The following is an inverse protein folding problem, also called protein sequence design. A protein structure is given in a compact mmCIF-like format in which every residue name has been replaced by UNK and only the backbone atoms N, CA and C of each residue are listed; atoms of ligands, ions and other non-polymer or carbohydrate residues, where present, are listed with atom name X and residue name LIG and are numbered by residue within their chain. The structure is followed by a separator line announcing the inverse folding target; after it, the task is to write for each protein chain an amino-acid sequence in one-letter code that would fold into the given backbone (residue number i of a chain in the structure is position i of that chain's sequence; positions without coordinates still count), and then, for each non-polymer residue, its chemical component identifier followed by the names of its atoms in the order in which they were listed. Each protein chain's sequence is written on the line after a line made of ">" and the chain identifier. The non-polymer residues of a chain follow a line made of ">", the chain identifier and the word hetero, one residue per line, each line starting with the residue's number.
data_IF_433469945318
#
_entry.id   IF_433469945318
#
_cell.length_a   1.000
_cell.length_b   1.000
_cell.length_c   1.000
_cell.angle_alpha   90.00
_cell.angle_beta   90.00
_cell.angle_gamma   90.00
#
_symmetry.space_group_name_H-M   'P 1'
#
loop_
_entity.id
_entity.type
_entity.pdbx_description
1 polymer ?
#
# COMPACT_ATOMS: atom_id res chain seq x y z
N UNK A 1 19.32 -31.59 16.72
CA UNK A 1 20.65 -30.90 16.01
C UNK A 1 20.44 -29.61 16.75
N UNK A 2 20.63 -28.81 17.60
CA UNK A 2 20.96 -27.43 17.53
C UNK A 2 21.50 -26.82 16.79
N UNK A 3 20.70 -25.56 16.17
CA UNK A 3 21.48 -25.23 14.68
C UNK A 3 22.82 -24.43 15.57
N UNK A 4 23.90 -24.52 14.40
CA UNK A 4 25.15 -23.95 14.76
C UNK A 4 25.36 -22.78 14.96
N UNK A 5 26.47 -21.98 15.91
CA UNK A 5 26.44 -20.79 16.28
C UNK A 5 26.51 -19.61 15.10
N UNK A 6 26.64 -20.03 13.79
CA UNK A 6 27.04 -19.35 12.70
C UNK A 6 25.08 -19.16 12.20
N UNK A 7 24.29 -20.16 12.46
CA UNK A 7 23.02 -19.84 11.62
C UNK A 7 21.95 -18.71 12.26
N UNK A 8 22.55 -18.53 13.69
CA UNK A 8 22.25 -17.16 14.56
C UNK A 8 22.59 -15.95 13.79
N UNK A 9 23.92 -16.18 13.38
CA UNK A 9 24.17 -14.26 12.74
C UNK A 9 23.58 -14.43 11.57
N UNK A 10 23.15 -14.80 10.67
CA UNK A 10 23.14 -13.99 9.58
C UNK A 10 21.64 -14.84 9.14
N UNK A 11 21.09 -14.33 7.41
CA UNK A 11 19.49 -14.50 7.60
C UNK A 11 19.70 -14.57 5.94
N UNK A 12 18.69 -15.34 5.45
CA UNK A 12 18.67 -15.20 4.42
C UNK A 12 17.66 -13.94 4.12
N UNK A 13 17.73 -13.50 2.71
CA UNK A 13 17.25 -12.61 1.80
C UNK A 13 17.41 -12.33 0.49
N UNK A 14 16.42 -11.17 -0.02
CA UNK A 14 16.17 -11.45 -1.04
C UNK A 14 16.55 -9.91 -1.91
N UNK A 15 17.33 -9.66 -2.72
CA UNK A 15 18.51 -8.44 -2.47
C UNK A 15 18.59 -8.27 -4.22
N UNK A 16 18.91 -6.60 -4.68
CA UNK A 16 19.16 -6.79 -5.70
C UNK A 16 21.19 -5.74 -5.32
N UNK A 17 22.01 -5.95 -6.05
CA UNK A 17 23.39 -5.23 -6.28
C UNK A 17 23.20 -4.63 -7.61
N UNK A 18 22.09 -4.54 -8.41
CA UNK A 18 22.28 -3.81 -10.02
C UNK A 18 20.80 -3.64 -10.09
N UNK A 19 20.35 -2.79 -10.82
CA UNK A 19 19.39 -2.33 -11.23
C UNK A 19 18.58 -2.51 -12.39
N UNK A 20 18.16 -3.41 -12.96
CA UNK A 20 17.91 -4.45 -13.77
C UNK A 20 16.78 -5.05 -14.29
N UNK A 21 16.21 -4.83 -15.67
CA UNK A 21 14.71 -5.01 -16.06
C UNK A 21 13.97 -5.96 -15.05
N UNK A 22 12.84 -7.02 -15.17
CA UNK A 22 12.32 -7.58 -14.55
C UNK A 22 13.07 -9.23 -14.67
N UNK A 23 13.19 -9.53 -16.49
CA UNK A 23 13.32 -10.48 -16.85
C UNK A 23 14.74 -10.80 -16.43
N UNK A 24 15.65 -9.61 -16.31
CA UNK A 24 16.66 -10.38 -16.34
C UNK A 24 16.62 -11.18 -14.73
N UNK A 25 17.65 -12.36 -14.98
CA UNK A 25 17.93 -13.51 -13.90
C UNK A 25 18.53 -12.65 -12.66
N UNK A 26 19.42 -11.47 -12.63
CA UNK A 26 20.30 -10.56 -11.11
C UNK A 26 19.38 -9.70 -11.10
N UNK A 27 18.48 -9.04 -11.51
CA UNK A 27 16.84 -8.05 -11.15
C UNK A 27 16.92 -8.26 -9.80
N UNK A 28 16.36 -9.51 -9.24
CA UNK A 28 16.64 -10.23 -7.55
C UNK A 28 17.56 -11.13 -7.20
N UNK A 29 18.10 -11.47 -6.34
CA UNK A 29 18.88 -12.99 -6.10
C UNK A 29 18.56 -12.91 -4.86
N UNK A 30 18.77 -13.91 -4.42
CA UNK A 30 18.89 -14.65 -3.36
C UNK A 30 20.24 -14.58 -2.66
N UNK A 31 20.39 -14.00 -0.83
CA UNK A 31 21.63 -13.89 -0.53
C UNK A 31 21.53 -14.01 0.83
N UNK A 32 22.67 -14.55 1.25
CA UNK A 32 22.81 -13.98 2.73
C UNK A 32 23.01 -12.92 3.50
N UNK A 33 23.18 -12.39 4.29
CA UNK A 33 22.80 -11.23 5.30
C UNK A 33 23.30 -11.32 6.59
N UNK A 34 24.30 -10.66 7.32
CA UNK A 34 24.03 -10.30 8.40
C UNK A 34 22.87 -9.62 9.13
N UNK A 35 22.27 -10.50 10.40
CA UNK A 35 21.35 -10.83 11.09
C UNK A 35 20.87 -9.10 11.33
N UNK A 36 20.31 -8.55 11.33
CA UNK A 36 20.01 -7.19 12.05
C UNK A 36 20.03 -7.46 13.75
N UNK A 37 20.52 -6.57 14.04
CA UNK A 37 20.32 -5.98 15.40
C UNK A 37 18.95 -4.63 15.65
N UNK A 38 18.14 -4.37 16.65
CA UNK A 38 17.07 -3.37 16.31
C UNK A 38 17.60 -2.09 17.17
N UNK A 39 17.74 -1.07 16.78
CA UNK A 39 17.77 0.15 17.21
C UNK A 39 16.46 0.48 18.31
N UNK A 40 17.17 1.42 19.34
CA UNK A 40 16.38 1.93 20.62
C UNK A 40 14.61 1.69 20.28
N UNK A 41 14.66 2.20 19.52
CA UNK A 41 12.84 2.11 19.30
C UNK A 41 12.25 0.81 17.92
N UNK A 42 13.53 0.01 17.79
CA UNK A 42 12.79 -0.50 16.60
C UNK A 42 12.51 -2.33 16.99
N UNK A 43 11.41 -2.98 16.66
CA UNK A 43 11.24 -4.31 16.53
C UNK A 43 12.27 -4.89 15.53
N UNK A 44 12.76 -6.10 16.47
CA UNK A 44 13.15 -7.10 15.14
C UNK A 44 12.43 -8.05 14.65
N UNK A 45 11.86 -7.94 13.53
CA UNK A 45 10.59 -9.08 13.53
C UNK A 45 11.25 -10.08 12.51
N UNK A 46 10.78 -11.16 13.19
CA UNK A 46 11.19 -12.36 12.14
C UNK A 46 9.47 -12.47 11.39
N UNK A 47 9.76 -11.74 9.68
CA UNK A 47 8.93 -12.04 8.51
C UNK A 47 8.07 -13.68 8.38
N UNK A 48 7.48 -13.68 8.46
CA UNK A 48 6.40 -14.94 7.79
C UNK A 48 6.15 -14.64 6.52
N UNK A 49 5.56 -13.63 6.38
CA UNK A 49 4.85 -13.10 4.70
C UNK A 49 4.80 -12.07 4.06
N UNK A 50 5.07 -10.99 3.10
CA UNK A 50 5.87 -10.46 2.58
C UNK A 50 4.45 -9.99 0.98
N UNK A 51 4.04 -8.71 0.75
CA UNK A 51 3.52 -8.62 -0.08
C UNK A 51 3.57 -7.46 -1.50
N UNK A 52 3.74 -7.39 -2.54
CA UNK A 52 4.69 -6.86 -3.29
C UNK A 52 3.55 -5.51 -3.93
N UNK A 53 4.27 -4.44 -4.22
CA UNK A 53 3.67 -3.24 -4.41
C UNK A 53 4.38 -2.42 -5.68
N UNK A 54 3.41 -1.48 -6.21
CA UNK A 54 4.36 -0.63 -7.29
C UNK A 54 5.37 0.18 -7.18
N UNK A 55 5.57 0.59 -5.75
CA UNK A 55 6.49 1.09 -5.38
C UNK A 55 8.11 -0.07 -5.54
N UNK A 56 7.79 -0.97 -4.92
CA UNK A 56 9.10 -2.56 -5.41
C UNK A 56 9.99 -2.23 -6.87
N UNK A 57 9.02 -2.28 -7.68
CA UNK A 57 8.96 -2.14 -8.70
C UNK A 57 9.52 -0.52 -9.01
N UNK A 58 9.10 0.28 -8.74
CA UNK A 58 9.84 1.54 -9.41
C UNK A 58 11.54 1.66 -8.67
N UNK A 59 11.51 0.96 -7.60
CA UNK A 59 12.62 1.18 -6.78
C UNK A 59 13.62 0.46 -7.35
N UNK A 60 13.40 -0.64 -7.52
CA UNK A 60 14.40 -1.48 -8.36
C UNK A 60 14.35 -1.45 -10.29
N UNK A 61 13.40 -0.37 -10.77
CA UNK A 61 13.60 0.23 -11.92
C UNK A 61 14.74 0.36 -12.31
N UNK A 62 15.40 -0.62 -13.61
CA UNK A 62 16.68 0.22 -14.30
C UNK A 62 17.67 1.39 -14.51
N UNK A 63 18.49 1.50 -13.70
CA UNK A 63 19.30 2.80 -13.89
C UNK A 63 21.06 2.20 -13.62
N UNK A 64 21.49 3.21 -13.65
CA UNK A 64 23.27 3.16 -13.92
C UNK A 64 23.81 3.06 -12.50
N UNK A 65 23.15 2.95 -11.12
CA UNK A 65 23.91 2.76 -9.82
C UNK A 65 23.81 1.35 -9.48
N UNK A 66 24.92 0.72 -8.61
CA UNK A 66 25.09 -0.24 -7.91
C UNK A 66 25.77 -0.61 -6.72
N UNK A 67 24.72 -1.16 -6.19
CA UNK A 67 24.89 -1.33 -4.41
C UNK A 67 26.37 -1.91 -4.03
N UNK A 68 26.96 -1.67 -2.69
CA UNK A 68 28.05 -2.65 -2.95
C UNK A 68 27.39 -3.77 -1.51
N UNK A 69 26.74 -3.67 -0.69
CA UNK A 69 26.13 -4.77 -0.63
C UNK A 69 24.67 -4.78 -0.78
N UNK A 70 23.87 -6.08 -1.41
CA UNK A 70 22.67 -6.44 -1.72
C UNK A 70 21.46 -5.52 -1.18
N UNK A 71 20.85 -4.64 -1.50
CA UNK A 71 19.25 -3.96 -0.93
C UNK A 71 18.49 -4.63 -1.01
N UNK A 72 18.07 -4.62 0.03
CA UNK A 72 16.70 -5.49 0.60
C UNK A 72 15.75 -4.41 0.18
N UNK A 73 14.63 -4.94 -0.38
CA UNK A 73 13.08 -4.28 -1.31
C UNK A 73 12.13 -4.78 0.22
N UNK A 74 11.03 -4.28 -0.42
CA UNK A 74 9.78 -5.09 0.20
C UNK A 74 9.15 -4.16 1.12
N UNK A 75 7.87 -3.33 1.09
CA UNK A 75 7.13 -2.33 1.82
C UNK A 75 5.68 -3.30 2.74
N UNK A 76 6.00 -4.33 3.00
CA UNK A 76 4.63 -5.33 3.48
C UNK A 76 4.66 -6.30 3.97
N UNK A 77 4.66 -6.60 5.22
CA UNK A 77 5.01 -7.35 6.17
C UNK A 77 3.90 -7.90 6.71
N UNK A 78 4.50 -9.23 7.45
CA UNK A 78 3.93 -9.60 8.32
C UNK A 78 4.61 -10.73 8.99
N UNK A 79 4.67 -10.54 10.57
CA UNK A 79 5.44 -11.80 11.19
C UNK A 79 5.12 -11.81 12.37
N UNK A 80 6.52 -11.97 13.57
CA UNK A 80 6.31 -12.56 15.02
C UNK A 80 7.49 -11.40 15.07
N UNK A 81 7.34 -10.65 16.45
CA UNK A 81 8.75 -9.90 17.28
C UNK A 81 9.04 -10.81 17.81
N UNK A 82 10.80 -10.77 17.31
CA UNK A 82 11.79 -12.18 18.06
C UNK A 82 12.78 -11.20 19.16
N UNK A 83 12.79 -9.76 18.95
CA UNK A 83 13.70 -9.27 19.97
C UNK A 83 12.96 -7.34 19.86
N UNK A 84 13.27 -6.76 20.78
CA UNK A 84 13.04 -5.29 20.95
C UNK A 84 14.19 -4.67 21.14
N UNK A 85 14.18 -3.17 20.85
CA UNK A 85 15.20 -2.04 21.23
C UNK A 85 14.62 -1.52 22.99
N UNK A 86 15.44 -1.05 23.33
CA UNK A 86 15.40 -0.46 24.57
C UNK A 86 14.72 0.44 25.21
N UNK A 87 14.33 1.12 24.22
CA UNK A 87 13.24 2.53 24.33
C UNK A 87 11.38 1.57 23.74
N UNK A 88 11.71 0.70 23.14
CA UNK A 88 9.92 -0.12 22.53
C UNK A 88 9.02 -0.26 24.07
N UNK A 89 8.02 0.45 24.02
CA UNK A 89 7.18 0.67 24.73
C UNK A 89 5.49 -0.10 24.07
N UNK A 90 5.21 -0.12 22.93
CA UNK A 90 4.30 -0.72 22.37
C UNK A 90 4.17 -2.19 22.48
N UNK A 91 5.20 -3.03 22.37
CA UNK A 91 5.26 -4.11 21.58
C UNK A 91 6.45 -5.24 22.63
N UNK A 92 6.07 -6.45 22.45
CA UNK A 92 6.84 -7.45 23.16
C UNK A 92 7.26 -8.56 22.21
N UNK A 93 8.61 -9.71 22.71
CA UNK A 93 8.64 -10.73 21.85
C UNK A 93 7.55 -11.60 21.72
N UNK A 94 7.23 -12.05 20.73
CA UNK A 94 5.96 -12.88 20.72
C UNK A 94 4.94 -12.59 20.03
N UNK A 95 4.71 -11.16 19.91
CA UNK A 95 3.56 -10.19 19.44
C UNK A 95 3.63 -10.46 17.74
N UNK A 96 2.50 -11.19 17.19
CA UNK A 96 2.18 -11.21 15.70
C UNK A 96 1.76 -9.71 15.32
N UNK A 97 2.66 -9.19 14.45
CA UNK A 97 2.79 -7.88 13.86
C UNK A 97 2.70 -7.76 12.30
N UNK A 98 2.06 -6.58 11.70
CA UNK A 98 1.66 -6.23 10.30
C UNK A 98 2.16 -4.44 10.35
N UNK A 99 2.93 -4.28 9.08
CA UNK A 99 3.33 -2.62 8.77
C UNK A 99 4.14 -3.21 7.51
N UNK A 100 3.91 -1.69 7.15
CA UNK A 100 4.42 -1.42 5.49
C UNK A 100 5.87 -0.89 5.73
N UNK A 101 6.13 -0.53 6.79
CA UNK A 101 8.09 -0.08 7.13
C UNK A 101 8.40 1.44 6.42
N UNK A 102 10.09 1.59 6.51
CA UNK A 102 10.23 2.85 5.66
C UNK A 102 10.89 2.39 4.50
N UNK A 103 10.61 3.15 3.27
CA UNK A 103 11.56 3.33 2.43
C UNK A 103 13.18 3.82 2.44
N UNK A 104 13.28 4.39 3.40
CA UNK A 104 14.93 4.63 3.48
C UNK A 104 15.68 3.51 4.40
N UNK A 105 14.89 2.39 4.62
CA UNK A 105 15.73 1.73 5.16
C UNK A 105 15.30 0.37 5.07
N UNK A 106 16.34 -0.86 4.73
CA UNK A 106 15.99 -2.14 4.32
C UNK A 106 15.00 -2.59 4.45
N UNK A 107 14.09 -3.37 3.15
CA UNK A 107 12.70 -3.39 2.99
C UNK A 107 12.82 -5.01 4.06
N UNK A 108 11.40 -5.75 3.57
CA UNK A 108 11.08 -6.89 3.90
C UNK A 108 11.08 -8.04 3.78
N UNK A 109 12.04 -8.18 2.62
CA UNK A 109 12.39 -9.67 1.84
C UNK A 109 13.41 -10.16 2.22
N UNK A 110 13.34 -10.08 3.43
CA UNK A 110 14.20 -10.72 4.64
C UNK A 110 13.78 -11.75 5.39
N UNK A 111 14.19 -12.91 6.12
CA UNK A 111 14.02 -13.18 7.01
C UNK A 111 13.79 -12.71 8.32
N UNK A 112 14.46 -11.59 8.79
CA UNK A 112 14.11 -10.37 9.71
C UNK A 112 14.86 -9.01 9.45
N UNK A 113 13.94 -8.21 9.68
CA UNK A 113 13.49 -7.00 9.40
C UNK A 113 13.39 -6.07 10.85
N UNK A 114 14.14 -4.79 10.58
CA UNK A 114 14.23 -3.98 11.75
C UNK A 114 13.46 -2.71 11.66
N UNK A 115 11.98 -2.40 12.20
CA UNK A 115 11.46 -1.21 12.29
C UNK A 115 10.93 -0.97 13.31
N UNK A 116 10.62 0.59 13.14
CA UNK A 116 9.87 1.43 14.40
C UNK A 116 8.93 0.79 14.84
N UNK A 117 8.54 0.76 15.86
CA UNK A 117 7.31 0.54 17.07
C UNK A 117 6.18 1.33 16.22
N UNK A 118 6.67 2.66 16.19
CA UNK A 118 4.98 3.54 15.66
C UNK A 118 4.79 3.75 14.68
N UNK A 119 5.20 2.77 13.53
CA UNK A 119 4.55 2.04 12.06
C UNK A 119 4.32 0.96 12.29
N UNK A 120 4.45 0.14 13.48
CA UNK A 120 3.54 -1.19 13.49
C UNK A 120 2.16 -1.41 14.03
N UNK A 121 1.78 -2.35 13.87
CA UNK A 121 0.64 -2.60 14.49
C UNK A 121 0.43 -4.06 14.82
N UNK A 122 -0.42 -4.72 16.27
CA UNK A 122 -1.00 -5.90 16.25
C UNK A 122 -1.37 -6.27 14.83
N UNK A 123 -1.37 -7.94 14.43
CA UNK A 123 -2.02 -8.48 13.29
C UNK A 123 -3.23 -8.66 13.50
N UNK A 124 -4.22 -8.62 12.71
CA UNK A 124 -5.61 -8.83 13.06
C UNK A 124 -5.92 -10.55 13.08
N UNK A 125 -6.42 -10.86 14.31
CA UNK A 125 -6.55 -11.86 14.92
C UNK A 125 -6.98 -13.05 13.91
N UNK A 126 -8.16 -13.12 12.79
CA UNK A 126 -8.61 -13.49 12.17
C UNK A 126 -8.00 -13.83 10.79
N UNK A 127 -7.13 -13.15 10.68
CA UNK A 127 -5.79 -13.11 9.47
C UNK A 127 -4.96 -14.13 9.54
N UNK A 128 -4.51 -14.82 8.94
CA UNK A 128 -3.12 -15.49 8.82
C UNK A 128 -1.99 -14.44 8.37
N UNK A 129 -1.06 -14.47 8.35
CA UNK A 129 -0.04 -14.00 8.00
C UNK A 129 -0.13 -13.22 6.66
N UNK A 130 -0.17 -14.27 5.57
CA UNK A 130 -0.63 -13.94 3.95
C UNK A 130 -1.16 -13.48 4.00
N UNK A 131 -2.68 -13.14 4.61
CA UNK A 131 -3.77 -12.47 4.43
C UNK A 131 -3.78 -11.42 5.02
N UNK A 132 -2.90 -11.15 6.24
CA UNK A 132 -2.60 -9.68 7.04
C UNK A 132 -1.25 -8.80 5.91
N UNK A 133 -0.36 -9.39 5.59
CA UNK A 133 0.60 -8.95 4.76
C UNK A 133 -0.04 -8.18 3.19
N UNK A 134 -1.07 -8.38 2.92
CA UNK A 134 -1.34 -7.87 2.11
C UNK A 134 -2.08 -6.45 2.08
N UNK A 135 -1.78 -6.34 3.35
CA UNK A 135 -3.00 -4.72 3.67
C UNK A 135 -2.34 -3.47 3.96
N UNK A 136 -1.10 -3.37 4.82
CA UNK A 136 -0.31 -2.48 5.41
C UNK A 136 -0.51 -1.66 4.74
N UNK A 137 0.45 -1.85 3.92
CA UNK A 137 1.01 -0.59 2.59
C UNK A 137 -0.65 0.35 2.34
N UNK A 138 -1.38 -0.34 1.46
CA UNK A 138 -2.58 0.03 0.77
C UNK A 138 -3.41 0.83 1.61
N UNK A 139 -3.72 0.08 3.34
CA UNK A 139 -4.14 0.60 4.38
C UNK A 139 -3.90 2.22 4.32
N UNK A 140 -2.65 2.04 4.79
CA UNK A 140 -1.99 3.45 5.16
C UNK A 140 -2.19 4.69 3.87
N UNK A 141 -2.13 4.05 3.06
CA UNK A 141 -2.07 4.95 1.63
C UNK A 141 -3.65 5.94 1.71
N UNK A 142 -4.47 4.18 1.61
CA UNK A 142 -6.25 4.87 1.54
C UNK A 142 -6.79 5.25 2.52
N UNK A 143 -6.01 5.46 4.06
CA UNK A 143 -6.62 5.88 5.22
C UNK A 143 -6.08 7.09 4.99
N UNK A 144 -5.31 7.44 4.69
CA UNK A 144 -4.47 8.61 5.14
C UNK A 144 -5.17 9.55 3.54
N UNK A 145 -5.17 9.22 2.56
CA UNK A 145 -5.95 9.71 1.10
C UNK A 145 -7.04 10.12 1.60
N UNK A 146 -8.29 8.94 2.05
CA UNK A 146 -9.69 9.48 2.39
C UNK A 146 -9.72 10.74 3.19
N UNK A 147 -9.36 9.78 4.61
CA UNK A 147 -9.29 10.59 5.94
C UNK A 147 -8.50 11.68 6.16
N UNK A 148 -7.74 11.95 5.89
CA UNK A 148 -6.84 12.76 5.86
C UNK A 148 -6.36 14.13 4.77
N UNK A 149 -5.83 13.63 3.58
CA UNK A 149 -5.51 14.58 2.78
C UNK A 149 -6.87 14.97 2.19
N UNK A 150 -8.09 14.30 1.91
CA UNK A 150 -9.42 14.59 1.39
C UNK A 150 -10.26 14.97 2.52
N UNK A 151 -9.98 14.80 3.46
CA UNK A 151 -10.40 15.47 4.75
C UNK A 151 -12.11 15.12 4.81
N UNK A 152 -12.14 13.58 4.44
CA UNK A 152 -13.31 12.97 4.98
C UNK A 152 -13.52 12.60 6.19
N UNK A 153 -14.85 12.16 6.94
CA UNK A 153 -14.79 11.26 7.92
C UNK A 153 -15.16 10.08 8.36
N UNK A 154 -13.86 9.38 8.62
CA UNK A 154 -13.86 8.16 8.43
C UNK A 154 -14.98 7.61 9.78
N UNK A 155 -15.77 8.05 10.38
CA UNK A 155 -17.14 7.93 11.26
C UNK A 155 -18.96 8.11 11.03
N UNK A 156 -18.44 8.75 9.78
CA UNK A 156 -20.06 8.83 9.02
C UNK A 156 -20.26 10.31 9.14
N UNK A 157 -19.98 10.69 9.51
CA UNK A 157 -20.18 12.53 9.04
C UNK A 157 -20.45 13.69 8.12
N UNK A 158 -19.56 12.60 7.02
CA UNK A 158 -19.85 12.83 5.24
C UNK A 158 -20.64 12.08 4.40
N UNK A 159 -21.63 11.57 5.47
CA UNK A 159 -22.34 9.94 4.83
C UNK A 159 -23.61 10.45 3.40
N UNK A 160 -22.97 10.07 2.49
CA UNK A 160 -23.86 10.58 1.15
C UNK A 160 -23.23 11.09 0.40
N UNK A 161 -21.77 11.89 0.74
CA UNK A 161 -21.01 12.45 -0.39
C UNK A 161 -20.24 11.73 -1.69
N UNK A 162 -20.17 11.94 -2.30
CA UNK A 162 -19.88 11.34 -3.62
C UNK A 162 -18.28 11.60 -3.90
N UNK A 163 -17.51 10.25 -3.90
CA UNK A 163 -16.18 10.07 -4.07
C UNK A 163 -16.10 9.16 -5.23
N UNK A 164 -15.22 9.79 -6.07
CA UNK A 164 -14.68 9.21 -7.58
C UNK A 164 -13.61 8.59 -7.02
N UNK A 165 -13.32 7.36 -7.48
CA UNK A 165 -11.99 6.33 -7.14
C UNK A 165 -11.46 5.81 -8.36
N UNK A 166 -10.53 6.74 -8.90
CA UNK A 166 -9.70 6.04 -9.93
C UNK A 166 -9.05 4.90 -9.72
N UNK A 167 -8.68 3.34 -10.12
CA UNK A 167 -8.22 2.66 -10.29
C UNK A 167 -8.72 1.60 -9.26
N UNK A 168 -9.99 1.56 -8.73
CA UNK A 168 -10.52 0.66 -7.77
C UNK A 168 -10.58 -0.99 -7.56
N UNK A 169 -9.77 -1.47 -8.68
CA UNK A 169 -9.67 -3.00 -8.04
C UNK A 169 -8.09 -2.86 -7.81
N UNK A 170 -7.06 -2.43 -8.39
CA UNK A 170 -5.63 -2.17 -7.81
C UNK A 170 -5.76 -2.49 -6.37
N UNK A 171 -4.73 -2.65 -5.57
CA UNK A 171 -4.32 -2.44 -4.09
C UNK A 171 -4.77 -1.86 -2.89
N UNK A 172 -4.71 -0.20 -3.54
CA UNK A 172 -5.51 0.90 -2.70
C UNK A 172 -6.58 1.02 -2.67
N UNK A 173 -7.15 1.06 -3.92
CA UNK A 173 -8.30 1.10 -4.73
C UNK A 173 -9.33 0.40 -3.77
N UNK A 174 -8.60 -1.09 -3.56
CA UNK A 174 -9.69 -2.28 -3.11
C UNK A 174 -10.05 -1.98 -1.70
N UNK A 175 -9.20 -1.28 -0.82
CA UNK A 175 -8.46 -1.11 0.56
C UNK A 175 -9.72 0.21 0.71
N UNK A 176 -9.57 1.20 -0.31
CA UNK A 176 -10.27 2.60 -0.52
C UNK A 176 -11.85 2.45 -0.47
N UNK A 177 -12.46 1.23 -0.90
CA UNK A 177 -14.08 0.95 -1.65
C UNK A 177 -14.50 0.78 -0.12
N UNK A 178 -13.69 -0.79 0.66
CA UNK A 178 -14.20 -0.77 1.74
C UNK A 178 -14.37 0.27 2.58
N UNK A 179 -13.50 0.91 2.96
CA UNK A 179 -13.28 2.19 4.10
C UNK A 179 -14.32 3.06 3.85
N UNK A 180 -14.50 3.59 2.53
CA UNK A 180 -15.36 4.50 1.78
C UNK A 180 -16.88 4.19 2.19
N UNK A 181 -17.06 2.69 1.44
CA UNK A 181 -18.29 2.05 2.27
C UNK A 181 -18.89 2.31 3.59
N UNK A 182 -17.64 2.09 4.57
CA UNK A 182 -17.92 1.59 5.77
C UNK A 182 -18.38 3.26 6.83
N UNK A 183 -17.56 4.79 5.99
CA UNK A 183 -18.09 5.64 6.20
C UNK A 183 -19.03 6.68 5.48
N UNK A 184 -19.99 5.66 4.69
CA UNK A 184 -21.32 5.87 4.37
C UNK A 184 -20.97 6.77 2.97
N UNK A 185 -20.00 6.86 2.34
CA UNK A 185 -20.16 7.46 1.19
C UNK A 185 -20.05 6.58 -0.34
N UNK A 186 -20.89 7.64 -1.19
CA UNK A 186 -21.35 7.11 -2.23
C UNK A 186 -20.03 7.16 -3.08
N UNK A 187 -20.23 5.68 -3.58
CA UNK A 187 -18.16 5.48 -4.35
C UNK A 187 -18.56 5.26 -5.40
N UNK A 188 -17.83 6.12 -6.17
CA UNK A 188 -18.02 5.89 -8.31
C UNK A 188 -16.72 5.22 -8.16
N UNK A 189 -16.87 4.34 -8.76
CA UNK A 189 -15.43 3.46 -9.10
C UNK A 189 -14.96 3.40 -10.40
N UNK A 190 -13.98 3.51 -11.05
CA UNK A 190 -13.47 3.20 -12.20
C UNK A 190 -13.05 1.65 -12.39
N UNK A 191 -13.60 0.73 -13.59
CA UNK A 191 -13.09 -0.32 -13.41
C UNK A 191 -12.89 -0.73 -15.23
N UNK A 192 -12.85 -1.73 -15.26
CA UNK A 192 -13.25 -1.90 -17.21
C UNK A 192 -13.56 -3.33 -17.53
N UNK A 193 -12.66 -4.42 -16.81
CA UNK A 193 -13.10 -5.91 -17.05
C UNK A 193 -13.81 -6.45 -16.40
N UNK A 194 -14.71 -7.53 -16.63
CA UNK A 194 -15.71 -8.47 -15.71
C UNK A 194 -15.30 -8.50 -14.83
N UNK A 195 -14.30 -9.17 -14.27
CA UNK A 195 -13.38 -9.27 -12.95
C UNK A 195 -13.26 -8.29 -12.23
N UNK A 196 -12.50 -7.34 -12.75
CA UNK A 196 -12.50 -6.08 -11.92
C UNK A 196 -14.07 -5.18 -11.68
N UNK A 197 -14.97 -5.23 -12.25
CA UNK A 197 -16.31 -4.82 -11.93
C UNK A 197 -16.63 -5.55 -10.95
N UNK A 198 -16.83 -7.21 -10.93
CA UNK A 198 -17.39 -7.75 -10.21
C UNK A 198 -16.74 -7.38 -8.88
N UNK A 199 -15.42 -7.45 -8.48
CA UNK A 199 -14.44 -7.43 -7.37
C UNK A 199 -14.74 -5.92 -6.78
N UNK A 200 -14.92 -4.66 -7.28
CA UNK A 200 -15.10 -4.12 -6.94
C UNK A 200 -16.53 -3.37 -6.19
N UNK A 201 -17.48 -4.27 -7.23
CA UNK A 201 -19.00 -4.31 -6.39
C UNK A 201 -18.93 -5.47 -5.47
N UNK A 202 -18.25 -6.87 -5.05
CA UNK A 202 -18.11 -7.51 -3.85
C UNK A 202 -17.42 -6.71 -2.87
N UNK A 203 -16.77 -5.62 -3.38
CA UNK A 203 -16.06 -4.66 -2.30
C UNK A 203 -16.68 -3.44 -1.55
N UNK A 204 -18.07 -3.43 -2.05
CA UNK A 204 -18.85 -2.64 -1.86
C UNK A 204 -19.11 -1.11 -2.44
N UNK A 205 -18.56 -1.18 -3.61
CA UNK A 205 -18.57 0.20 -4.79
C UNK A 205 -20.01 0.54 -5.30
N UNK A 206 -20.65 1.49 -4.43
CA UNK A 206 -21.99 2.18 -4.96
C UNK A 206 -22.48 1.95 -6.90
N UNK A 207 -21.22 2.33 -6.90
CA UNK A 207 -21.13 2.66 -8.89
C UNK A 207 -19.82 1.93 -9.00
N UNK A 208 -19.93 1.31 -10.32
CA UNK A 208 -18.17 0.74 -10.86
C UNK A 208 -18.74 1.70 -12.69
N UNK A 209 -17.85 2.55 -13.13
CA UNK A 209 -17.66 2.75 -14.85
C UNK A 209 -16.53 2.22 -15.35
N UNK A 210 -16.75 2.91 -16.55
CA UNK A 210 -15.57 2.17 -17.40
C UNK A 210 -14.92 3.13 -18.26
N UNK A 211 -13.41 3.09 -17.12
CA UNK A 211 -12.37 3.85 -17.48
C UNK A 211 -11.77 4.04 -18.93
N UNK A 212 -12.33 3.44 -20.00
CA UNK A 212 -11.86 3.32 -21.40
C UNK A 212 -13.13 4.44 -21.87
N UNK A 213 -14.41 4.41 -21.28
CA UNK A 213 -15.05 5.14 -22.10
C UNK A 213 -14.88 6.75 -21.25
N UNK A 214 -15.42 7.82 -21.93
CA UNK A 214 -15.62 9.06 -21.45
C UNK A 214 -15.87 9.07 -19.76
N UNK A 215 -15.43 9.70 -18.70
CA UNK A 215 -15.88 9.49 -17.42
C UNK A 215 -17.28 10.30 -16.96
N UNK A 216 -17.12 11.79 -17.65
CA UNK A 216 -18.15 12.69 -17.18
C UNK A 216 -19.60 11.89 -18.02
N UNK A 217 -19.40 11.52 -19.16
CA UNK A 217 -20.87 11.07 -19.93
C UNK A 217 -21.52 10.04 -18.84
N UNK A 218 -20.50 9.17 -18.53
CA UNK A 218 -20.97 8.25 -17.20
C UNK A 218 -21.53 8.36 -16.18
N UNK A 219 -20.38 9.32 -15.53
CA UNK A 219 -21.32 10.24 -13.94
C UNK A 219 -22.60 11.01 -14.20
N UNK A 220 -22.87 11.44 -15.63
CA UNK A 220 -24.12 12.65 -16.41
C UNK A 220 -24.96 11.07 -15.79
N UNK A 221 -24.97 10.17 -16.52
CA UNK A 221 -26.16 9.13 -16.13
C UNK A 221 -25.96 7.94 -15.43
N UNK A 222 -25.30 8.63 -14.41
CA UNK A 222 -26.06 8.09 -12.73
C UNK A 222 -26.37 9.53 -11.76
N UNK A 223 -26.36 10.44 -12.51
CA UNK A 223 -27.49 11.81 -12.15
C UNK A 223 -26.20 12.49 -10.96
N UNK A 224 -24.86 12.05 -11.58
CA UNK A 224 -23.95 12.98 -11.34
C UNK A 224 -22.92 14.02 -12.06
N UNK A 225 -23.13 15.77 -12.10
CA UNK A 225 -22.86 16.41 -12.56
C UNK A 225 -21.00 16.51 -11.85
N UNK A 226 -20.71 16.34 -10.84
CA UNK A 226 -19.09 16.23 -10.58
C UNK A 226 -18.99 15.52 -8.99
N UNK A 227 -17.91 15.71 -8.70
CA UNK A 227 -17.99 14.89 -7.00
C UNK A 227 -17.76 15.70 -6.54
N UNK A 228 -18.22 15.52 -4.96
CA UNK A 228 -17.61 15.89 -3.98
C UNK A 228 -15.75 15.82 -3.55
N UNK A 229 -15.72 14.58 -3.66
CA UNK A 229 -13.39 14.46 -3.85
C UNK A 229 -13.31 13.44 -4.54
N UNK A 230 -11.90 13.68 -5.01
CA UNK A 230 -11.52 12.68 -6.32
C UNK A 230 -10.22 11.62 -5.42
N UNK A 231 -10.06 10.65 -5.30
CA UNK A 231 -9.09 9.63 -5.06
C UNK A 231 -8.67 9.09 -6.16
N UNK A 232 -7.32 9.58 -6.73
CA UNK A 232 -6.84 8.98 -8.08
C UNK A 232 -5.30 7.68 -7.79
N UNK A 233 -5.57 6.30 -7.71
CA UNK A 233 -4.98 5.31 -7.62
C UNK A 233 -3.51 5.10 -8.81
N UNK A 234 -3.99 5.94 -9.91
CA UNK A 234 -3.87 5.72 -11.80
C UNK A 234 -3.10 6.79 -11.61
N UNK A 235 -2.58 6.65 -12.87
CA UNK A 235 -1.73 7.82 -13.93
C UNK A 235 -2.56 8.93 -13.30
N UNK A 236 -1.70 9.64 -12.98
CA UNK A 236 -2.06 11.62 -12.81
C UNK A 236 -2.31 11.99 -14.25
N UNK A 237 -1.03 12.01 -15.07
CA UNK A 237 -0.71 13.10 -15.94
C UNK A 237 -2.48 12.47 -17.29
N UNK A 238 -2.60 11.14 -17.05
CA UNK A 238 -3.69 10.97 -18.00
C UNK A 238 -4.95 11.10 -17.36
N UNK A 239 -5.26 11.10 -16.36
CA UNK A 239 -6.67 11.89 -15.50
C UNK A 239 -6.25 13.09 -14.95
N UNK A 240 -5.58 14.67 -15.18
CA UNK A 240 -5.46 15.25 -14.87
C UNK A 240 -6.82 16.08 -15.34
N UNK A 241 -7.07 16.58 -16.51
CA UNK A 241 -8.06 17.20 -17.02
C UNK A 241 -9.31 17.06 -16.86
N UNK A 242 -9.54 16.03 -16.94
CA UNK A 242 -10.85 14.98 -16.30
C UNK A 242 -11.01 14.89 -15.10
N UNK A 243 -10.16 14.99 -13.85
CA UNK A 243 -10.46 15.22 -12.28
C UNK A 243 -11.00 16.56 -12.36
N UNK A 244 -10.05 17.49 -12.87
CA UNK A 244 -10.32 19.20 -12.79
C UNK A 244 -11.86 19.62 -13.05
N UNK A 245 -12.17 19.00 -14.40
CA UNK A 245 -13.52 18.62 -15.10
C UNK A 245 -14.54 18.41 -13.65
N UNK A 246 -14.31 17.37 -13.42
CA UNK A 246 -15.67 16.52 -12.94
C UNK A 246 -15.34 17.01 -11.08
N UNK A 247 -14.33 17.57 -10.37
CA UNK A 247 -14.24 17.91 -9.12
C UNK A 247 -15.04 19.49 -9.08
N UNK A 248 -16.13 18.97 -8.11
CA UNK A 248 -17.30 20.07 -7.47
C UNK A 248 -16.73 21.46 -7.03
N UNK A 249 -16.88 22.03 -6.87
CA UNK A 249 -16.76 23.57 -6.00
C UNK A 249 -15.90 23.05 -4.66
N UNK A 250 -14.93 23.72 -4.12
CA UNK A 250 -14.70 23.63 -3.03
C UNK A 250 -14.24 21.75 -2.75
N UNK A 251 -13.97 21.29 -3.52
CA UNK A 251 -13.92 19.57 -3.50
C UNK A 251 -12.45 19.65 -3.50
N UNK A 252 -12.08 18.39 -3.28
CA UNK A 252 -10.40 17.93 -3.27
C UNK A 252 -10.19 17.01 -4.30
N UNK A 253 -9.20 17.11 -4.76
CA UNK A 253 -8.32 16.05 -5.24
C UNK A 253 -6.87 15.12 -5.11
N UNK A 254 -6.85 13.52 -4.61
CA UNK A 254 -5.83 13.13 -3.93
C UNK A 254 -5.30 12.58 -4.67
N UNK A 255 -4.17 12.31 -4.65
CA UNK A 255 -3.50 11.38 -6.10
C UNK A 255 -2.14 10.79 -5.04
N UNK A 256 -2.06 9.55 -5.92
CA UNK A 256 -0.60 8.79 -5.02
C UNK A 256 0.30 8.71 -6.55
N UNK A 257 0.18 8.87 -7.71
CA UNK A 257 1.04 8.59 -8.39
C UNK A 257 1.61 9.88 -8.78
N UNK A 258 3.00 10.00 -9.13
CA UNK A 258 3.67 11.08 -9.34
C UNK A 258 2.92 11.94 -11.09
N UNK A 259 3.02 12.54 -11.15
CA UNK A 259 3.20 12.97 -12.64
C UNK A 259 4.47 13.47 -13.28
N UNK A 260 4.53 13.05 -14.88
CA UNK A 260 5.30 13.11 -15.69
C UNK A 260 5.72 14.94 -16.27
N UNK A 261 4.36 15.35 -16.53
CA UNK A 261 4.66 16.43 -17.35
C UNK A 261 3.58 17.68 -16.22
N UNK A 262 4.05 18.84 -16.11
CA UNK A 262 3.76 19.88 -15.25
C UNK A 262 1.87 19.79 -15.63
N UNK A 263 1.79 19.77 -14.52
CA UNK A 263 -0.28 19.88 -14.05
C UNK A 263 -0.47 21.33 -14.02
N UNK A 264 -1.20 21.80 -15.15
CA UNK A 264 -2.04 22.88 -15.03
C UNK A 264 -2.83 23.43 -13.32
N UNK A 265 -2.65 23.64 -12.44
CA UNK A 265 -3.15 23.95 -11.80
C UNK A 265 -4.63 24.86 -11.19
N UNK A 266 -4.10 25.97 -12.94
CA UNK A 266 -5.19 26.92 -13.05
C UNK A 266 -6.70 26.40 -13.44
N UNK A 267 -6.47 25.22 -13.78
CA UNK A 267 -7.99 24.22 -13.93
C UNK A 267 -8.59 24.47 -12.71
N UNK A 268 -8.03 24.22 -11.35
CA UNK A 268 -9.01 24.48 -10.24
C UNK A 268 -9.69 25.57 -9.80
N UNK A 269 -8.85 26.92 -9.90
CA UNK A 269 -9.17 27.86 -9.61
C UNK A 269 -10.66 28.33 -9.38
N UNK A 270 -11.15 28.63 -10.49
CA UNK A 270 -12.17 28.85 -10.58
C UNK A 270 -13.54 28.20 -9.72
N UNK A 271 -13.20 27.20 -9.59
CA UNK A 271 -14.29 25.79 -8.25
C UNK A 271 -13.27 26.05 -6.84
N UNK A 272 -12.08 26.90 -6.57
CA UNK A 272 -11.49 27.09 -5.27
C UNK A 272 -11.27 25.20 -5.04
N UNK A 273 -10.94 24.54 -6.02
CA UNK A 273 -10.90 23.46 -5.41
C UNK A 273 -9.47 23.08 -5.44
N UNK A 274 -9.35 21.64 -4.33
CA UNK A 274 -7.74 21.85 -3.95
C UNK A 274 -7.03 20.20 -4.77
N UNK A 275 -5.62 20.68 -4.49
CA UNK A 275 -5.08 19.45 -5.15
C UNK A 275 -4.10 18.88 -4.27
N UNK A 276 -3.87 17.34 -3.22
CA UNK A 276 -2.80 17.44 -2.62
C UNK A 276 -2.22 15.74 -2.85
N UNK A 277 -1.09 15.47 -2.34
CA UNK A 277 -0.47 14.68 -2.58
C UNK A 277 -0.29 13.52 -1.63
N UNK A 278 -0.90 12.23 -1.70
CA UNK A 278 -0.59 11.05 -0.95
C UNK A 278 0.40 10.22 -1.26
N UNK A 279 1.60 10.26 -0.12
CA UNK A 279 2.57 9.15 0.03
C UNK A 279 3.05 8.91 1.11
N UNK A 280 2.73 8.03 1.51
CA UNK A 280 2.47 6.87 3.01
C UNK A 280 3.75 7.11 3.38
N UNK A 281 5.09 6.84 3.11
CA UNK A 281 6.16 6.84 3.47
C UNK A 281 6.93 7.97 4.15
N UNK A 282 6.03 9.42 4.08
CA UNK A 282 6.48 10.72 4.50
C UNK A 282 6.85 10.98 5.64
N UNK A 283 5.66 10.26 6.75
CA UNK A 283 5.89 10.03 8.26
C UNK A 283 7.05 9.48 8.69
N UNK A 284 7.64 8.36 7.96
CA UNK A 284 8.44 7.21 8.05
C UNK A 284 9.81 8.30 7.76
N UNK A 285 9.97 8.32 6.54
CA UNK A 285 10.82 9.24 6.11
C UNK A 285 11.51 10.61 6.39
N UNK A 286 10.67 11.10 7.02
CA UNK A 286 11.45 12.58 7.68
C UNK A 286 10.98 12.34 9.09
N UNK A 287 10.86 11.36 9.26
CA UNK A 287 11.11 11.21 11.63
C UNK A 287 9.48 12.39 11.86
N UNK A 288 8.05 12.47 11.34
CA UNK A 288 7.38 13.66 11.61
C UNK A 288 7.26 13.31 12.87
N UNK A 289 6.63 14.39 14.08
CA UNK A 289 6.03 14.17 15.07
C UNK A 289 5.03 13.15 15.39
N UNK A 290 3.90 13.16 14.35
CA UNK A 290 2.81 12.59 14.06
C UNK A 290 3.06 11.09 13.48
N UNK A 291 4.41 10.56 13.61
CA UNK A 291 4.78 9.25 12.90
C UNK A 291 3.90 7.78 13.63
N UNK A 292 3.28 7.94 14.83
CA UNK A 292 2.39 7.39 15.63
C UNK A 292 1.14 6.86 15.33
N UNK A 293 0.85 8.07 13.98
CA UNK A 293 -0.45 8.00 13.25
C UNK A 293 -0.99 6.39 12.80
N UNK A 294 0.40 5.77 11.79
CA UNK A 294 0.55 5.04 11.32
C UNK A 294 0.00 3.77 12.23
N UNK A 295 0.71 3.56 13.48
CA UNK A 295 0.57 2.69 14.50
C UNK A 295 -0.94 2.37 14.71
N UNK A 296 -1.50 3.91 14.77
CA UNK A 296 -2.79 4.04 15.54
C UNK A 296 -4.17 3.41 14.30
N UNK A 297 -3.45 4.38 13.14
CA UNK A 297 -4.68 3.71 12.20
C UNK A 297 -4.77 2.32 11.81
N UNK A 298 -3.55 1.46 11.40
CA UNK A 298 -3.35 0.19 11.69
C UNK A 298 -4.39 -1.00 12.44
N UNK A 299 -3.67 -0.27 14.16
CA UNK A 299 -4.46 -0.79 14.62
C UNK A 299 -5.83 -0.67 15.14
N UNK A 300 -6.29 0.35 14.49
CA UNK A 300 -7.89 0.61 14.44
C UNK A 300 -8.06 -0.40 13.07
N UNK A 301 -7.58 -0.23 11.89
CA UNK A 301 -8.04 -1.28 10.91
C UNK A 301 -7.94 -2.79 11.25
N UNK A 302 -7.10 -2.94 12.01
CA UNK A 302 -7.28 -4.56 12.49
C UNK A 302 -8.28 -4.96 13.30
N UNK A 303 -8.85 -3.58 14.06
CA UNK A 303 -10.55 -3.87 15.17
C UNK A 303 -11.16 -4.49 14.06
N UNK A 304 -11.44 -3.21 12.83
CA UNK A 304 -12.59 -3.26 11.98
C UNK A 304 -12.44 -4.64 11.00
N UNK A 305 -11.36 -5.53 10.26
CA UNK A 305 -11.15 -6.77 9.80
C UNK A 305 -11.49 -7.74 11.31
N UNK A 306 -10.89 -7.75 12.39
CA UNK A 306 -11.67 -8.46 13.44
C UNK A 306 -13.31 -8.57 13.39
N UNK A 307 -13.87 -7.23 13.05
CA UNK A 307 -15.42 -7.18 13.66
C UNK A 307 -15.83 -7.88 12.18
N UNK A 308 -15.03 -8.10 10.81
CA UNK A 308 -15.57 -8.52 9.97
C UNK A 308 -15.89 -6.69 8.87
N UNK A 309 -15.99 -6.01 9.41
CA UNK A 309 -16.16 -4.70 8.22
C UNK A 309 -15.56 -4.52 7.42
N UNK A 310 -14.15 -4.74 7.93
CA UNK A 310 -12.79 -5.06 6.26
C UNK A 310 -13.06 -6.01 5.72
N UNK A 311 -12.26 -6.76 5.01
CA UNK A 311 -11.14 -7.52 4.23
C UNK A 311 -10.29 -7.78 3.78
N UNK A 312 -9.57 -8.79 3.97
CA UNK A 312 -8.26 -8.59 3.51
C UNK A 312 -8.40 -8.47 1.55
N UNK A 313 -7.31 -7.95 1.19
CA UNK A 313 -7.77 -7.92 -0.05
C UNK A 313 -5.97 -8.62 -1.56
N UNK A 314 -6.03 -9.72 -0.20
CA UNK A 314 -5.57 -10.85 -0.89
C UNK A 314 -5.99 -11.59 -1.99
N UNK A 315 -5.28 -11.73 -3.26
CA UNK A 315 -6.18 -12.00 -4.20
C UNK A 315 -5.06 -13.53 -4.62
N UNK A 316 -3.84 -13.67 -4.87
CA UNK A 316 -3.20 -14.74 -4.23
C UNK A 316 -1.77 -14.70 -3.71
N UNK A 317 -1.33 -15.99 -3.53
CA UNK A 317 -0.10 -16.62 -2.45
C UNK A 317 0.56 -17.23 -3.82
N UNK A 318 1.88 -16.60 -3.99
CA UNK A 318 2.72 -16.88 -4.89
C UNK A 318 3.71 -17.92 -4.83
N UNK A 319 3.63 -18.44 -3.29
CA UNK A 319 4.64 -19.22 -3.02
C UNK A 319 5.56 -18.89 -1.87
N UNK A 320 7.12 -19.03 -1.76
CA UNK A 320 7.86 -19.11 -0.77
C UNK A 320 8.84 -17.55 -1.54
N UNK A 321 9.46 -16.98 0.14
CA UNK A 321 9.82 -15.71 -0.29
C UNK A 321 11.40 -15.86 -0.79
N UNK A 322 11.35 -16.14 -2.07
CA UNK A 322 12.53 -16.16 -2.92
C UNK A 322 12.61 -15.01 -4.05
N UNK A 323 13.77 -15.45 -4.86
CA UNK A 323 14.22 -14.21 -5.97
C UNK A 323 13.37 -14.09 -7.23
N UNK A 324 13.03 -15.66 -7.38
CA UNK A 324 12.34 -16.27 -8.79
C UNK A 324 10.60 -15.65 -8.29
N UNK A 325 10.34 -15.85 -7.40
CA UNK A 325 8.62 -15.69 -6.91
C UNK A 325 8.35 -14.22 -7.42
N UNK A 326 9.61 -13.44 -6.44
CA UNK A 326 9.75 -12.11 -6.25
C UNK A 326 9.91 -11.54 -8.17
N UNK A 327 10.51 -11.72 -8.89
CA UNK A 327 10.52 -11.43 -10.35
C UNK A 327 9.40 -11.98 -11.42
N UNK A 328 8.53 -12.94 -10.58
CA UNK A 328 7.06 -13.02 -10.91
C UNK A 328 6.03 -12.09 -10.21
N UNK A 329 6.41 -11.70 -9.28
CA UNK A 329 5.29 -10.60 -8.80
C UNK A 329 5.73 -9.66 -9.34
N UNK A 330 6.84 -9.07 -9.23
CA UNK A 330 7.13 -7.96 -10.18
C UNK A 330 6.66 -7.97 -11.81
N UNK A 331 6.94 -8.66 -12.13
CA UNK A 331 6.46 -8.79 -13.74
C UNK A 331 5.12 -8.75 -13.77
N UNK A 332 3.98 -9.25 -12.64
CA UNK A 332 2.92 -9.23 -13.11
C UNK A 332 2.35 -7.99 -12.84
N UNK A 333 2.93 -7.07 -11.48
CA UNK A 333 2.86 -5.61 -11.12
C UNK A 333 2.87 -4.87 -12.26
N UNK A 334 4.27 -4.59 -13.28
CA UNK A 334 4.46 -3.77 -14.13
C UNK A 334 3.84 -4.22 -15.52
N UNK A 335 3.12 -5.10 -15.58
CA UNK A 335 1.54 -5.44 -16.85
C UNK A 335 0.60 -4.86 -16.57
N UNK A 336 0.29 -4.45 -15.10
CA UNK A 336 -1.02 -3.52 -14.91
C UNK A 336 -1.99 -3.91 -14.36
N UNK A 337 -2.05 -5.66 -14.52
CA UNK A 337 -3.36 -6.06 -14.99
C UNK A 337 -4.25 -6.87 -13.51
N UNK A 338 -2.88 -6.18 -12.63
CA UNK A 338 -3.31 -6.95 -10.77
C UNK A 338 -4.92 -6.75 -10.61
N UNK A 339 -5.25 -7.52 -9.61
CA UNK A 339 -6.65 -7.35 -8.88
C UNK A 339 -6.36 -7.69 -7.61
N UNK A 340 -6.62 -6.58 -6.77
CA UNK A 340 -5.76 -6.76 -5.04
C UNK A 340 -4.70 -6.91 -5.01
N UNK A 341 -4.25 -8.44 -3.99
CA UNK A 341 -2.76 -8.14 -3.52
C UNK A 341 -1.83 -9.31 -3.99
N UNK A 342 -0.35 -9.05 -4.07
CA UNK A 342 -0.08 -10.43 -4.75
C UNK A 342 0.49 -10.87 -3.19
N UNK A 343 1.15 -11.93 -2.85
CA UNK A 343 2.11 -12.15 -1.51
C UNK A 343 2.45 -13.57 -1.87
N UNK A 344 3.81 -13.72 -0.59
CA UNK A 344 4.51 -14.55 -0.64
C UNK A 344 4.76 -14.83 0.58
N UNK A 345 4.84 -16.16 0.87
CA UNK A 345 4.65 -16.45 2.75
C UNK A 345 5.90 -17.69 2.67
N UNK A 346 6.02 -17.62 3.63
CA UNK A 346 7.10 -18.65 3.93
C UNK A 346 8.71 -18.31 3.24
N UNK A 347 10.22 -18.98 3.85
CA UNK A 347 11.20 -18.95 3.74
C UNK A 347 11.50 -20.12 3.12
#
# INVERSE_FOLDING_TARGET
>A
MKPSDQDSRTMRAVGLTRYLPVDDPQSLIDCTLPRPGPGPHDLLVRVAAVSVNPVDTKVRAPKAAVEATPRVLGWDAAGTVEAIGSEVTLFRPGDEVWYAGSIVRPGSNAEFQCVDERIVALKPRSLDFAQAAALPLTTITAWEALFERLGLDADGADAGRSLLIIGGAGGVGSIAIQLARRAGLTTIVTASRPETIEWCRALGATHVIDHRQPLPAQLEALGFRQVDAIANFADTDAYWAVMCELIAPQGRICAIVENRAPLELGLLKAKSAGFVWEFMFTRAQFGTPDMIAQHRLLTRVAGLVDAGELRTTLRETLGRIDAANLREAHRRLERGTGIGKLVLAGW
#
